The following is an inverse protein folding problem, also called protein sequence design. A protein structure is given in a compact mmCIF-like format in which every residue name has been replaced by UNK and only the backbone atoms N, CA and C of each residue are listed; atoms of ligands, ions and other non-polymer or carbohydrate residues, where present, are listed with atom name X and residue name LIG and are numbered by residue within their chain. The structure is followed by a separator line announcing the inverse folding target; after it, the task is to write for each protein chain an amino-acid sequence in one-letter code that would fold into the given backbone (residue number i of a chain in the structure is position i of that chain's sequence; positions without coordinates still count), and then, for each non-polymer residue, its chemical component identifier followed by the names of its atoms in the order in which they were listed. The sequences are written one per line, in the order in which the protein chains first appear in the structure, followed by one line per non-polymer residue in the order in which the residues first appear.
data_IF_344384687271
#
_entry.id   IF_344384687271
#
_cell.length_a   1.000
_cell.length_b   1.000
_cell.length_c   1.000
_cell.angle_alpha   90.00
_cell.angle_beta   90.00
_cell.angle_gamma   90.00
#
_symmetry.space_group_name_H-M   'P 1'
#
loop_
_entity.id
_entity.type
_entity.pdbx_description
1 polymer ?
#
# COMPACT_ATOMS: atom_id res chain seq x y z
N UNK A 1 27.31 9.43 -3.88
CA UNK A 1 26.21 10.49 -3.33
C UNK A 1 26.31 9.74 -1.61
N UNK A 2 26.94 10.83 -1.14
CA UNK A 2 26.64 10.51 0.76
C UNK A 2 25.71 10.30 0.84
N UNK A 3 25.27 8.84 1.66
CA UNK A 3 24.11 8.72 2.27
C UNK A 3 23.56 10.26 3.38
N UNK A 4 23.19 10.73 3.03
CA UNK A 4 23.05 11.78 4.22
C UNK A 4 22.31 11.55 5.27
N UNK A 5 22.60 10.62 6.55
CA UNK A 5 21.86 10.30 7.10
C UNK A 5 20.98 11.15 7.90
N UNK A 6 19.98 11.00 7.54
CA UNK A 6 18.66 11.51 7.89
C UNK A 6 18.24 11.53 9.91
N UNK A 7 19.07 11.84 10.21
CA UNK A 7 18.68 11.65 11.82
C UNK A 7 17.16 11.62 12.13
N UNK A 8 17.02 10.61 13.12
CA UNK A 8 15.74 10.36 13.62
C UNK A 8 15.01 10.88 14.28
N UNK A 9 13.78 11.25 13.28
CA UNK A 9 12.74 12.57 13.63
C UNK A 9 12.40 11.76 15.47
N UNK A 10 12.34 12.26 16.67
CA UNK A 10 12.40 12.20 18.08
C UNK A 10 10.79 12.38 18.27
N UNK A 11 9.92 11.03 18.95
CA UNK A 11 8.32 11.24 19.30
C UNK A 11 8.23 12.65 20.28
N UNK A 12 7.48 13.61 20.13
CA UNK A 12 6.93 14.28 21.04
C UNK A 12 6.60 14.10 22.50
N UNK A 13 6.95 12.95 22.94
CA UNK A 13 6.28 12.81 24.77
C UNK A 13 7.26 12.07 24.97
N UNK A 14 8.21 11.29 24.44
CA UNK A 14 9.38 10.40 24.79
C UNK A 14 10.54 10.29 24.12
N UNK A 15 10.70 11.48 23.56
CA UNK A 15 12.28 11.92 23.43
C UNK A 15 12.84 10.39 22.40
N UNK A 16 12.00 9.52 22.17
CA UNK A 16 12.88 8.28 21.33
C UNK A 16 12.67 8.31 19.96
N UNK A 17 13.55 8.04 19.61
CA UNK A 17 13.54 8.04 17.91
C UNK A 17 12.27 7.61 17.42
N UNK A 18 11.36 7.54 16.59
CA UNK A 18 9.97 7.36 15.89
C UNK A 18 10.78 6.09 14.95
N UNK A 19 10.03 4.89 14.91
CA UNK A 19 10.59 3.57 14.19
C UNK A 19 10.10 4.01 12.82
N UNK A 20 10.91 3.93 11.81
CA UNK A 20 10.87 3.83 10.72
C UNK A 20 9.24 3.02 9.93
N UNK A 21 9.40 1.99 10.63
CA UNK A 21 7.79 1.18 10.58
C UNK A 21 6.94 2.23 11.03
N UNK A 22 7.18 2.69 11.94
CA UNK A 22 5.83 3.18 12.33
C UNK A 22 5.57 4.57 11.70
N UNK A 23 6.78 5.30 11.11
CA UNK A 23 6.79 6.39 10.70
C UNK A 23 5.82 5.94 9.25
N UNK A 24 6.39 4.96 8.71
CA UNK A 24 5.61 4.52 7.28
C UNK A 24 4.29 4.02 7.95
N UNK A 25 3.78 3.32 8.58
CA UNK A 25 2.58 3.13 9.01
C UNK A 25 1.77 4.46 8.90
N UNK A 26 2.59 5.73 9.82
CA UNK A 26 1.42 6.88 9.86
C UNK A 26 1.29 7.32 8.78
N UNK A 27 2.98 7.00 7.21
CA UNK A 27 2.56 7.66 6.41
C UNK A 27 1.38 7.84 5.59
N UNK A 28 1.18 6.52 5.28
CA UNK A 28 -0.26 6.02 4.16
C UNK A 28 -1.37 5.93 5.38
N UNK A 29 -1.61 6.42 6.34
CA UNK A 29 -3.12 6.35 7.56
C UNK A 29 -3.89 7.21 7.32
N UNK A 30 -4.88 7.60 6.80
CA UNK A 30 -5.85 8.62 6.59
C UNK A 30 -5.78 9.68 8.01
N UNK A 31 -5.77 10.54 7.64
CA UNK A 31 -5.66 11.64 8.97
C UNK A 31 -7.23 11.50 9.97
N UNK A 32 -8.20 10.71 9.34
CA UNK A 32 -9.46 11.11 10.27
C UNK A 32 -9.43 9.58 10.90
N UNK A 33 -8.01 8.88 10.55
CA UNK A 33 -8.01 7.32 11.16
C UNK A 33 -6.96 7.68 12.41
N UNK A 34 -6.56 8.65 12.41
CA UNK A 34 -5.68 9.10 13.48
C UNK A 34 -6.03 9.19 14.99
N UNK A 35 -5.43 8.51 15.61
CA UNK A 35 -5.48 8.76 17.44
C UNK A 35 -4.84 10.42 17.38
N UNK A 36 -5.08 11.12 18.56
CA UNK A 36 -4.41 12.35 18.96
C UNK A 36 -2.73 12.00 19.29
N UNK A 37 -2.80 11.17 19.73
CA UNK A 37 -1.44 10.81 19.74
C UNK A 37 -0.27 10.33 18.10
N UNK A 38 -0.81 9.63 17.58
CA UNK A 38 -0.51 9.36 16.03
C UNK A 38 -0.74 10.65 15.19
N UNK A 39 -1.38 11.78 14.99
CA UNK A 39 -1.31 12.64 14.99
C UNK A 39 -0.21 13.81 15.08
N UNK A 40 -0.34 13.48 16.50
CA UNK A 40 1.01 14.90 17.32
C UNK A 40 2.19 13.86 16.34
N UNK A 41 2.63 12.72 16.51
CA UNK A 41 3.60 12.07 15.63
C UNK A 41 4.14 12.01 14.15
N UNK A 42 2.42 12.21 13.86
CA UNK A 42 2.68 12.64 11.98
C UNK A 42 2.75 14.30 12.07
N UNK A 43 2.43 15.53 12.97
CA UNK A 43 3.13 17.03 12.82
C UNK A 43 4.91 16.39 13.39
N UNK A 44 5.02 16.12 14.01
CA UNK A 44 6.73 16.06 14.51
C UNK A 44 7.78 15.24 13.24
N UNK A 45 7.07 14.39 12.86
CA UNK A 45 7.42 13.51 11.18
C UNK A 45 7.89 14.64 10.00
N UNK A 46 6.51 15.53 9.51
CA UNK A 46 6.45 16.65 9.07
C UNK A 46 7.33 18.01 9.61
N UNK A 47 7.44 18.01 10.40
CA UNK A 47 8.59 19.07 11.40
C UNK A 47 9.63 18.86 10.98
N UNK A 48 10.38 17.36 10.76
CA UNK A 48 11.75 16.99 11.09
C UNK A 48 11.97 16.03 9.51
N UNK A 49 11.07 16.09 8.97
CA UNK A 49 11.32 15.68 7.42
C UNK A 49 10.54 16.61 6.12
N UNK A 50 10.90 17.10 5.02
CA UNK A 50 10.34 17.75 4.28
C UNK A 50 9.82 16.37 3.19
N UNK A 51 10.82 15.50 3.28
CA UNK A 51 10.71 14.40 2.39
C UNK A 51 9.53 13.21 2.62
N UNK A 52 9.50 13.15 4.43
CA UNK A 52 8.09 12.85 4.92
C UNK A 52 6.60 12.91 4.34
N UNK A 53 6.82 14.56 4.89
CA UNK A 53 5.83 15.55 4.31
C UNK A 53 5.04 15.62 2.98
N UNK A 54 6.18 15.21 1.88
CA UNK A 54 5.48 14.96 0.44
C UNK A 54 5.43 13.62 0.04
N UNK A 55 6.29 12.68 0.88
CA UNK A 55 5.29 11.39 0.71
C UNK A 55 3.60 10.97 1.35
N UNK A 56 3.72 11.62 1.98
CA UNK A 56 2.29 11.59 2.71
C UNK A 56 1.21 12.14 1.94
N UNK A 57 1.66 13.67 1.49
CA UNK A 57 0.76 14.66 0.61
C UNK A 57 0.35 13.38 -0.27
N UNK A 58 1.79 12.92 -1.19
CA UNK A 58 1.34 12.34 -2.58
C UNK A 58 0.22 11.00 -2.11
N UNK A 59 0.57 10.08 -1.04
CA UNK A 59 -0.17 9.15 -0.13
C UNK A 59 -1.72 9.06 -0.37
N UNK A 60 -2.03 10.04 0.43
CA UNK A 60 -3.02 10.78 0.85
C UNK A 60 -3.98 11.41 -0.68
N UNK A 61 -3.59 11.52 -1.32
CA UNK A 61 -3.86 12.00 -2.90
C UNK A 61 -4.11 10.87 -3.63
N UNK A 62 -3.07 10.11 -3.44
CA UNK A 62 -3.48 8.64 -4.55
C UNK A 62 -4.17 7.75 -3.70
N UNK A 63 -4.81 7.41 -2.54
CA UNK A 63 -5.77 7.23 -2.01
C UNK A 63 -7.15 7.65 -2.05
N UNK A 64 -6.87 9.03 -2.48
CA UNK A 64 -8.21 9.31 -2.73
C UNK A 64 -8.54 9.29 -4.34
N UNK A 65 -7.72 8.58 -4.94
CA UNK A 65 -7.75 8.50 -6.26
C UNK A 65 -8.44 7.17 -6.51
N UNK A 66 -7.81 6.26 -5.98
CA UNK A 66 -8.18 4.76 -5.96
C UNK A 66 -9.53 4.54 -5.20
N UNK A 67 -9.92 5.41 -4.31
CA UNK A 67 -11.29 5.53 -3.73
C UNK A 67 -12.25 6.08 -4.33
N UNK A 68 -12.06 7.21 -5.23
CA UNK A 68 -13.05 8.15 -5.92
C UNK A 68 -13.52 7.58 -7.02
N UNK A 69 -13.03 6.54 -7.84
CA UNK A 69 -13.12 5.55 -8.87
C UNK A 69 -12.95 6.40 -10.08
N UNK A 70 -12.55 7.94 -9.71
CA UNK A 70 -12.42 8.53 -11.26
C UNK A 70 -10.31 8.43 -11.50
N UNK A 71 -10.19 8.10 -12.27
CA UNK A 71 -8.66 7.61 -12.50
C UNK A 71 -8.40 9.06 -13.48
N UNK A 72 -9.37 10.64 -13.53
CA UNK A 72 -8.54 11.67 -14.08
C UNK A 72 -7.61 12.33 -13.32
N UNK A 73 -7.58 12.34 -12.16
CA UNK A 73 -6.16 12.90 -11.33
C UNK A 73 -4.80 12.17 -11.39
N UNK A 74 -4.83 10.73 -12.05
CA UNK A 74 -4.03 10.10 -11.86
C UNK A 74 -2.48 10.06 -12.79
N UNK A 75 -3.11 10.75 -13.87
CA UNK A 75 -1.96 11.05 -14.58
C UNK A 75 -0.62 12.76 -13.87
N UNK A 76 -1.51 13.59 -13.79
CA UNK A 76 -0.69 14.78 -13.15
C UNK A 76 -0.66 14.45 -11.40
N UNK A 77 -0.64 13.29 -10.62
CA UNK A 77 -0.11 12.45 -9.44
C UNK A 77 1.11 11.92 -9.67
N UNK A 78 1.24 11.06 -11.15
CA UNK A 78 2.28 10.54 -11.71
C UNK A 78 3.23 11.69 -11.90
N UNK A 79 3.38 12.42 -12.61
CA UNK A 79 3.84 13.74 -12.98
C UNK A 79 4.60 14.03 -11.51
N UNK A 80 3.57 14.71 -10.16
CA UNK A 80 4.25 14.95 -9.62
C UNK A 80 5.13 14.17 -8.35
N UNK A 81 4.75 12.64 -9.09
CA UNK A 81 5.46 11.70 -7.73
C UNK A 81 6.93 11.75 -8.69
N UNK A 82 6.93 11.64 -9.81
CA UNK A 82 8.14 12.11 -10.53
C UNK A 82 8.80 12.82 -10.46
N UNK A 83 8.65 14.09 -10.19
CA UNK A 83 9.08 15.35 -10.06
C UNK A 83 9.64 15.36 -8.64
N UNK A 84 9.18 14.61 -7.36
CA UNK A 84 9.93 14.78 -6.21
C UNK A 84 11.28 14.54 -6.12
N UNK A 85 11.68 13.91 -6.86
CA UNK A 85 12.81 12.90 -7.19
C UNK A 85 13.79 11.86 -5.94
N UNK A 86 12.22 11.45 -5.43
CA UNK A 86 12.22 10.36 -3.88
C UNK A 86 12.47 8.83 -5.23
N UNK A 87 13.37 8.21 -4.85
CA UNK A 87 13.91 7.51 -5.59
C UNK A 87 12.60 6.27 -5.60
N UNK A 88 12.03 5.68 -4.44
CA UNK A 88 10.90 4.88 -4.20
C UNK A 88 10.05 5.04 -4.80
N UNK A 89 9.37 6.63 -4.56
CA UNK A 89 8.82 7.37 -5.41
C UNK A 89 8.31 7.65 -6.50
N UNK A 90 9.19 7.65 -7.55
CA UNK A 90 9.91 7.50 -8.71
C UNK A 90 9.76 6.82 -9.39
N UNK A 91 9.95 5.09 -8.89
CA UNK A 91 10.53 4.30 -9.57
C UNK A 91 8.92 3.42 -9.58
N UNK A 92 8.34 4.06 -8.04
CA UNK A 92 7.08 3.62 -8.27
C UNK A 92 6.10 3.93 -9.24
N UNK A 93 6.05 5.59 -9.50
CA UNK A 93 5.38 6.21 -10.22
C UNK A 93 5.61 5.91 -12.17
N UNK A 94 6.89 5.55 -12.32
CA UNK A 94 7.27 5.03 -13.40
C UNK A 94 6.31 3.78 -13.84
N UNK A 95 6.86 2.40 -12.35
CA UNK A 95 5.61 1.53 -12.91
C UNK A 95 4.85 1.67 -13.08
N UNK A 96 4.04 2.54 -12.50
CA UNK A 96 2.03 2.82 -12.11
C UNK A 96 1.98 3.21 -13.81
N UNK A 97 2.91 4.30 -14.48
CA UNK A 97 2.47 4.83 -15.39
C UNK A 97 2.60 4.04 -16.64
N UNK A 98 4.01 2.87 -16.47
CA UNK A 98 4.13 2.01 -17.74
C UNK A 98 2.56 0.91 -17.86
N UNK A 99 2.04 0.92 -16.55
CA UNK A 99 0.81 -0.12 -16.35
C UNK A 99 -0.65 0.72 -16.70
N UNK A 100 -0.46 1.91 -17.09
CA UNK A 100 -1.57 2.62 -16.60
C UNK A 100 -2.70 2.38 -17.04
N UNK A 101 -2.65 1.55 -18.27
CA UNK A 101 -4.58 0.99 -18.70
C UNK A 101 -5.06 0.20 -17.83
N UNK A 102 -4.42 -0.23 -17.33
CA UNK A 102 -4.73 -1.68 -16.16
C UNK A 102 -5.17 -0.82 -15.39
N UNK A 103 -4.25 -0.02 -14.34
CA UNK A 103 -4.63 1.14 -13.48
C UNK A 103 -5.94 1.68 -13.70
N UNK A 104 -6.17 2.29 -14.52
CA UNK A 104 -6.84 3.40 -14.95
C UNK A 104 -8.07 2.39 -14.72
N UNK A 105 -8.19 0.94 -15.36
CA UNK A 105 -9.65 0.09 -15.82
C UNK A 105 -9.68 -0.31 -14.17
N UNK A 106 -8.12 -0.50 -13.07
CA UNK A 106 -9.10 -1.28 -11.99
C UNK A 106 -9.17 0.24 -10.96
N UNK A 107 -9.44 1.41 -11.46
CA UNK A 107 -10.15 2.16 -10.68
C UNK A 107 -11.13 2.85 -10.95
N UNK A 108 -11.71 2.43 -11.92
CA UNK A 108 -13.08 2.91 -12.91
C UNK A 108 -13.83 1.40 -12.62
N UNK A 109 -13.17 0.27 -12.48
CA UNK A 109 -14.55 -1.11 -12.26
C UNK A 109 -14.64 -1.38 -10.90
N UNK A 110 -15.75 -1.40 -10.85
CA UNK A 110 -16.65 -1.95 -9.46
C UNK A 110 -16.16 -2.86 -8.72
N UNK A 111 -14.82 -4.21 -9.24
CA UNK A 111 -15.10 -5.46 -8.91
C UNK A 111 -13.44 -5.09 -7.88
N UNK A 112 -13.69 -5.94 -6.91
CA UNK A 112 -12.40 -6.02 -6.19
C UNK A 112 -11.66 -6.98 -6.39
N UNK A 113 -10.37 -7.29 -6.51
CA UNK A 113 -9.58 -8.82 -7.08
C UNK A 113 -9.38 -9.50 -4.77
N UNK A 114 -10.06 -9.09 -4.50
CA UNK A 114 -10.09 -9.64 -2.66
C UNK A 114 -10.61 -11.18 -2.44
N UNK A 115 -11.80 -11.28 -3.77
CA UNK A 115 -12.22 -12.95 -3.26
C UNK A 115 -11.22 -13.64 -4.11
N UNK A 116 -10.82 -13.05 -5.33
CA UNK A 116 -9.94 -14.06 -5.93
C UNK A 116 -8.48 -14.46 -5.10
N UNK A 117 -7.90 -13.31 -4.46
CA UNK A 117 -6.62 -13.31 -3.30
C UNK A 117 -7.23 -14.21 -1.88
N UNK A 118 -8.91 -13.84 -2.14
CA UNK A 118 -9.03 -15.29 -0.71
C UNK A 118 -8.85 -16.58 -1.31
N UNK A 119 -9.35 -16.72 -2.40
CA UNK A 119 -9.57 -18.32 -2.80
C UNK A 119 -7.72 -18.44 -2.79
N UNK A 120 -6.88 -17.38 -3.31
CA UNK A 120 -5.72 -17.94 -3.45
C UNK A 120 -5.04 -18.18 -2.04
N UNK A 121 -5.19 -17.35 -1.15
CA UNK A 121 -4.74 -17.88 0.27
C UNK A 121 -5.22 -19.41 1.15
N UNK A 122 -6.41 -19.54 0.71
CA UNK A 122 -6.83 -20.52 1.39
C UNK A 122 -6.38 -21.74 0.37
N UNK A 123 -6.05 -21.99 -0.63
CA UNK A 123 -5.22 -22.71 -1.68
C UNK A 123 -4.17 -22.82 -1.09
N UNK A 124 -3.08 -21.64 -0.92
CA UNK A 124 -2.00 -21.62 -0.63
C UNK A 124 -2.33 -22.34 0.92
N UNK A 125 -2.68 -22.41 1.94
CA UNK A 125 -3.01 -21.88 3.06
C UNK A 125 -3.11 -23.88 3.33
N UNK A 126 -3.61 -24.64 2.32
CA UNK A 126 -4.31 -25.91 2.05
C UNK A 126 -2.78 -26.76 1.78
N UNK A 127 -2.28 -26.02 1.12
CA UNK A 127 -0.94 -26.51 0.16
C UNK A 127 -0.54 -26.53 1.76
N UNK A 128 0.36 -25.43 2.75
CA UNK A 128 1.06 -25.28 3.12
C UNK A 128 0.94 -26.60 4.35
N UNK A 129 -0.76 -26.38 5.28
CA UNK A 129 -0.61 -27.46 5.95
C UNK A 129 -0.38 -29.14 5.90
N UNK A 130 -0.57 -29.51 4.18
CA UNK A 130 -0.04 -30.43 3.66
C UNK A 130 1.66 -30.66 3.43
N UNK A 131 2.37 -29.68 3.76
CA UNK A 131 3.96 -29.60 3.37
C UNK A 131 4.55 -29.33 1.97
N UNK A 132 3.23 -28.79 1.29
CA UNK A 132 2.88 -28.71 -0.21
C UNK A 132 3.32 -30.25 -0.90
N UNK A 133 2.74 -31.21 -0.55
CA UNK A 133 2.32 -32.40 -1.14
C UNK A 133 1.24 -32.34 -1.89
N UNK A 134 -0.17 -31.65 -1.64
CA UNK A 134 -1.37 -31.94 -2.80
C UNK A 134 -1.14 -31.31 -3.57
N UNK A 135 -1.55 -32.17 -4.30
CA UNK A 135 -1.45 -32.44 -5.84
C UNK A 135 -2.84 -31.56 -6.24
N UNK A 136 -3.30 -31.20 -7.64
CA UNK A 136 -4.34 -30.42 -8.06
C UNK A 136 -5.66 -31.50 -8.01
N UNK A 137 -5.32 -32.59 -7.72
CA UNK A 137 -6.55 -33.37 -7.97
C UNK A 137 -7.30 -33.19 -5.71
N UNK A 138 -6.24 -33.28 -5.48
CA UNK A 138 -6.72 -33.51 -3.74
C UNK A 138 -6.96 -31.48 -3.26
N UNK A 139 -6.40 -30.97 -3.86
CA UNK A 139 -6.47 -29.25 -3.86
C UNK A 139 -8.23 -29.32 -4.38
N UNK A 140 -8.33 -29.81 -5.43
CA UNK A 140 -9.60 -29.82 -6.27
C UNK A 140 -10.79 -30.62 -4.99
N UNK A 141 -10.52 -32.07 -4.46
CA UNK A 141 -11.34 -32.15 -3.72
C UNK A 141 -11.84 -31.45 -2.12
N UNK A 142 -10.77 -30.52 -1.72
CA UNK A 142 -10.84 -29.81 -0.69
C UNK A 142 -11.17 -28.42 -0.64
N UNK A 143 -10.99 -27.97 -2.11
CA UNK A 143 -11.48 -26.27 -1.98
C UNK A 143 -13.16 -26.81 -2.67
N UNK A 144 -13.32 -27.40 -3.49
CA UNK A 144 -14.62 -27.29 -4.42
C UNK A 144 -15.40 -28.32 -3.32
N UNK A 145 -17.02 -27.52 -3.23
CA UNK A 145 -17.75 -28.62 -3.05
C UNK A 145 -18.28 -29.51 -3.65
N UNK A 146 -18.85 -30.59 -2.79
CA UNK A 146 -19.17 -32.13 -3.73
C UNK A 146 -20.12 -31.80 -4.55
N UNK A 147 -20.28 -32.28 -5.91
CA UNK A 147 -21.37 -31.60 -6.53
C UNK A 147 -21.67 -33.01 -6.33
N UNK A 148 -23.04 -33.24 -5.87
CA UNK A 148 -24.20 -34.25 -5.98
C UNK A 148 -24.76 -34.14 -7.29
N UNK A 149 -23.98 -34.70 -8.08
CA UNK A 149 -24.71 -35.60 -9.33
C UNK A 149 -26.12 -35.92 -8.81
N UNK A 150 -27.52 -35.64 -9.05
CA UNK A 150 -28.37 -36.40 -9.44
C UNK A 150 -28.69 -37.36 -10.66
#
# INVERSE_FOLDING_TARGET
MEHQILEPVRGPETGHAISPVIAAALCIKPSGKLTSDQARKVDTLKAGSPAFTTMRSLAMRFNGIMRGRQAGPLPAWIDDAIETGLTPIVRFARTLNRDFNVVKKAIEMPCNNGQAEGQINRLKTLKRAMYGRAGPELLRARMLPFRHTD
#
